data_IF_918755020353
#
_entry.id   IF_918755020353
#
_cell.length_a   1.000
_cell.length_b   1.000
_cell.length_c   1.000
_cell.angle_alpha   90.00
_cell.angle_beta   90.00
_cell.angle_gamma   90.00
#
_symmetry.space_group_name_H-M   'P 1'
#
loop_
_entity.id
_entity.type
_entity.pdbx_description
1 polymer ?
#
# COMPACT_ATOMS: atom_id res chain seq x y z
N UNK A 1 4.47 -20.37 -23.96
CA UNK A 1 5.02 -19.01 -24.82
C UNK A 1 4.54 -18.14 -23.83
N UNK A 2 3.73 -18.34 -22.60
CA UNK A 2 3.16 -17.04 -22.07
C UNK A 2 4.17 -16.30 -20.54
N UNK A 3 5.17 -17.43 -20.11
CA UNK A 3 5.41 -17.17 -19.15
C UNK A 3 7.02 -16.37 -19.05
N UNK A 4 7.69 -16.41 -20.49
CA UNK A 4 8.62 -15.43 -20.83
C UNK A 4 8.12 -14.11 -21.04
N UNK A 5 6.77 -13.85 -21.89
CA UNK A 5 6.20 -12.39 -21.83
C UNK A 5 5.51 -12.01 -20.35
N UNK A 6 5.36 -12.64 -19.49
CA UNK A 6 5.15 -12.55 -18.32
C UNK A 6 6.11 -11.82 -16.80
N UNK A 7 7.25 -12.79 -17.59
CA UNK A 7 8.66 -12.29 -16.75
C UNK A 7 9.10 -11.05 -17.54
N UNK A 8 9.15 -10.64 -18.93
CA UNK A 8 9.59 -9.21 -19.04
C UNK A 8 8.57 -8.65 -19.03
N UNK A 9 6.93 -8.68 -18.98
CA UNK A 9 6.62 -7.52 -18.13
C UNK A 9 6.20 -7.37 -16.70
N UNK A 10 6.73 -8.41 -16.30
CA UNK A 10 7.08 -7.84 -14.95
C UNK A 10 8.47 -7.33 -13.98
N UNK A 11 10.07 -7.56 -15.34
CA UNK A 11 11.07 -6.83 -15.46
C UNK A 11 10.59 -5.21 -15.57
N UNK A 12 9.50 -4.81 -16.96
CA UNK A 12 9.39 -3.61 -17.24
C UNK A 12 8.58 -3.12 -15.76
N UNK A 13 7.64 -3.36 -15.26
CA UNK A 13 6.97 -2.73 -13.80
C UNK A 13 7.99 -2.54 -12.80
N UNK A 14 8.94 -3.69 -12.32
CA UNK A 14 10.54 -2.66 -11.73
C UNK A 14 10.98 -1.91 -12.09
N UNK A 15 10.78 -2.08 -13.24
CA UNK A 15 12.24 -0.96 -13.86
C UNK A 15 11.48 0.98 -13.78
N UNK A 16 9.91 0.74 -14.21
CA UNK A 16 9.14 2.16 -13.93
C UNK A 16 8.90 2.16 -12.51
N UNK A 17 9.44 1.17 -11.33
CA UNK A 17 8.67 1.26 -10.19
C UNK A 17 10.39 1.97 -9.35
N UNK A 18 11.27 1.31 -9.52
CA UNK A 18 12.12 1.43 -8.61
C UNK A 18 12.68 2.58 -8.31
N UNK A 19 13.19 3.51 -9.52
CA UNK A 19 13.49 4.81 -9.18
C UNK A 19 12.13 6.01 -8.73
N UNK A 20 11.47 5.38 -8.77
CA UNK A 20 10.24 6.04 -7.50
C UNK A 20 10.12 5.48 -6.02
N UNK A 21 10.56 4.55 -5.78
CA UNK A 21 10.27 4.12 -4.80
C UNK A 21 10.59 3.99 -3.18
N UNK A 22 11.90 5.33 -3.34
CA UNK A 22 12.50 6.31 -2.12
C UNK A 22 11.51 7.50 -2.18
N UNK A 23 10.97 8.20 -3.31
CA UNK A 23 10.30 8.96 -3.42
C UNK A 23 8.80 8.66 -2.51
N UNK A 24 8.05 7.41 -3.06
CA UNK A 24 6.74 6.98 -2.00
C UNK A 24 6.94 6.49 -1.22
N UNK A 25 8.47 5.68 -0.48
CA UNK A 25 8.72 5.27 0.53
C UNK A 25 8.57 6.86 1.87
N UNK A 26 8.99 7.90 1.50
CA UNK A 26 9.02 9.16 1.85
C UNK A 26 7.63 10.05 2.10
N UNK A 27 6.50 9.39 1.35
CA UNK A 27 5.46 10.26 0.93
C UNK A 27 4.36 9.23 1.86
N UNK A 28 4.63 8.03 2.03
CA UNK A 28 4.11 7.13 2.58
C UNK A 28 4.05 7.70 4.24
N UNK A 29 5.72 7.74 4.64
CA UNK A 29 6.34 7.70 6.13
C UNK A 29 5.53 9.26 6.81
N UNK A 30 5.43 9.65 5.74
CA UNK A 30 4.77 11.57 6.01
C UNK A 30 3.51 11.36 6.66
N UNK A 31 2.88 10.38 6.07
CA UNK A 31 1.46 10.29 5.81
C UNK A 31 1.38 9.08 7.24
N UNK A 32 1.87 8.31 7.13
CA UNK A 32 1.97 6.89 8.49
C UNK A 32 2.17 6.99 9.72
N UNK A 33 3.42 8.07 9.51
CA UNK A 33 4.23 7.91 10.76
C UNK A 33 5.47 6.35 11.08
N UNK A 34 5.00 5.33 10.53
CA UNK A 34 5.36 4.42 10.65
C UNK A 34 6.38 3.69 8.93
N UNK A 35 7.22 3.32 9.79
CA UNK A 35 8.32 2.98 8.57
C UNK A 35 8.11 1.21 7.94
N UNK A 36 7.54 0.41 8.91
CA UNK A 36 6.54 -1.03 8.20
C UNK A 36 5.39 -0.23 7.52
N UNK A 37 4.78 0.31 8.24
CA UNK A 37 3.51 0.78 7.65
C UNK A 37 3.43 1.83 6.09
N UNK A 38 4.56 2.72 5.93
CA UNK A 38 4.87 3.24 4.68
C UNK A 38 5.40 2.24 3.44
N UNK A 39 6.54 0.98 4.10
CA UNK A 39 6.79 -0.14 3.27
C UNK A 39 5.90 -1.08 2.79
N UNK A 40 4.67 -1.27 4.10
CA UNK A 40 3.40 -2.16 2.99
C UNK A 40 2.68 -1.40 2.16
N UNK A 41 2.59 0.22 2.46
CA UNK A 41 1.76 0.97 1.60
C UNK A 41 2.66 0.82 0.15
N UNK A 42 3.42 0.90 -0.08
CA UNK A 42 4.57 0.72 -1.16
C UNK A 42 4.42 -0.18 -1.79
N UNK A 43 4.97 -1.58 -1.01
CA UNK A 43 4.78 -2.71 -1.57
C UNK A 43 3.44 -3.45 -1.95
N UNK A 44 2.63 -2.84 -1.80
CA UNK A 44 0.74 -3.03 -2.38
C UNK A 44 0.68 -2.10 -3.08
N UNK A 45 1.28 -0.83 -3.65
CA UNK A 45 1.40 -0.18 -4.89
C UNK A 45 1.96 -0.61 -6.17
N UNK A 46 2.99 -1.70 -5.82
CA UNK A 46 3.70 -2.18 -6.47
C UNK A 46 2.88 -3.91 -7.19
N UNK A 47 2.58 -3.99 -5.96
CA UNK A 47 1.38 -5.42 -6.42
C UNK A 47 0.72 -4.82 -7.30
N UNK A 48 -0.32 -3.86 -7.05
CA UNK A 48 -1.18 -3.29 -8.15
C UNK A 48 -0.40 -2.59 -9.75
N UNK A 49 0.34 -2.58 -9.25
CA UNK A 49 1.36 -1.97 -10.39
C UNK A 49 1.85 -2.76 -11.66
N UNK A 50 2.08 -4.09 -10.96
CA UNK A 50 2.61 -5.51 -11.39
C UNK A 50 1.16 -6.12 -12.67
N UNK A 51 0.10 -5.90 -11.88
CA UNK A 51 -1.04 -6.31 -12.28
C UNK A 51 -1.88 -5.24 -13.14
N UNK A 52 -1.77 -3.80 -13.83
CA UNK A 52 -1.95 -2.54 -14.18
C UNK A 52 -1.87 -2.78 -15.63
N UNK A 53 -2.60 -2.64 -16.79
CA UNK A 53 -2.12 -2.37 -18.14
C UNK A 53 -1.61 -0.80 -18.04
N UNK A 54 0.04 -1.11 -18.24
CA UNK A 54 0.78 -0.02 -18.69
C UNK A 54 0.49 0.88 -19.60
N UNK A 55 0.26 0.44 -20.26
CA UNK A 55 -0.10 0.86 -21.75
C UNK A 55 -1.18 1.96 -21.68
N UNK A 56 -2.19 1.67 -21.08
CA UNK A 56 -3.03 2.53 -20.25
C UNK A 56 -2.67 3.83 -19.25
N UNK A 57 -1.54 3.89 -18.65
CA UNK A 57 -0.96 4.47 -17.86
C UNK A 57 -0.31 5.17 -18.41
N UNK A 58 -0.56 6.73 -19.07
CA UNK A 58 0.02 7.28 -19.40
C UNK A 58 1.41 8.24 -18.17
N UNK A 59 1.74 8.09 -17.28
CA UNK A 59 2.12 8.80 -16.52
C UNK A 59 2.70 7.86 -15.01
N UNK A 60 3.05 6.88 -15.02
CA UNK A 60 3.86 6.06 -14.17
C UNK A 60 3.32 6.42 -12.40
N UNK A 61 4.48 7.86 -12.20
CA UNK A 61 4.83 8.48 -11.68
C UNK A 61 3.11 9.15 -10.63
N UNK A 62 2.58 9.97 -11.46
CA UNK A 62 1.64 10.33 -11.08
C UNK A 62 0.00 9.28 -11.12
N UNK A 63 0.25 7.96 -11.17
CA UNK A 63 -0.55 6.87 -11.09
C UNK A 63 -0.10 6.06 -9.48
N UNK A 64 1.29 5.76 -9.69
CA UNK A 64 1.87 5.49 -8.34
C UNK A 64 2.02 6.01 -7.17
N UNK A 65 1.92 7.36 -7.46
CA UNK A 65 1.58 8.59 -5.98
C UNK A 65 0.33 8.66 -5.54
N UNK A 66 -0.59 8.66 -6.44
CA UNK A 66 -2.06 8.73 -6.21
C UNK A 66 -2.42 7.00 -5.56
N UNK A 67 -1.81 6.32 -6.38
CA UNK A 67 -2.08 4.59 -6.00
C UNK A 67 -1.55 4.64 -4.08
N UNK A 68 -0.36 5.42 -3.50
CA UNK A 68 -0.06 5.17 -2.49
C UNK A 68 -0.17 5.93 -1.39
N UNK A 69 -0.84 7.75 -1.96
CA UNK A 69 -1.76 8.27 -1.52
C UNK A 69 -2.93 7.40 -0.36
N UNK A 70 -3.80 6.85 -1.66
CA UNK A 70 -4.83 6.21 -1.25
C UNK A 70 -4.81 5.21 -0.12
N UNK A 71 -3.95 4.28 -0.39
CA UNK A 71 -3.53 3.24 0.56
C UNK A 71 -3.30 4.44 1.43
N UNK A 72 -2.44 4.94 2.25
CA UNK A 72 -2.23 5.56 3.38
C UNK A 72 -3.59 6.13 4.06
N UNK A 73 -4.30 6.62 3.38
CA UNK A 73 -5.92 7.17 3.35
C UNK A 73 -6.44 5.94 4.17
N UNK A 74 -6.58 4.98 3.51
CA UNK A 74 -7.74 4.01 3.67
C UNK A 74 -6.84 3.54 4.95
N UNK A 75 -5.66 3.19 5.26
CA UNK A 75 -4.90 2.82 6.80
C UNK A 75 -5.76 3.70 7.74
N UNK A 76 -4.76 4.97 7.21
CA UNK A 76 -5.31 6.03 8.53
C UNK A 76 -7.15 5.78 9.26
N UNK A 77 -8.04 5.48 8.21
CA UNK A 77 -9.55 5.70 7.90
C UNK A 77 -9.80 4.37 8.92
N UNK A 78 -9.40 3.09 8.67
CA UNK A 78 -9.40 2.30 9.19
C UNK A 78 -8.74 2.37 10.62
N UNK A 79 -8.05 2.44 11.09
CA UNK A 79 -7.19 2.86 12.36
C UNK A 79 -8.54 3.40 13.33
N UNK A 80 -8.87 4.98 12.75
CA UNK A 80 -9.61 5.51 13.30
C UNK A 80 -10.89 4.89 13.65
N UNK A 81 -11.66 3.98 12.80
CA UNK A 81 -12.99 3.22 13.04
C UNK A 81 -12.31 2.29 13.95
N UNK A 82 -10.97 1.59 13.83
CA UNK A 82 -11.01 0.60 14.97
C UNK A 82 -10.99 1.34 16.37
N UNK A 83 -10.08 2.92 16.73
CA UNK A 83 -10.65 3.46 17.96
C UNK A 83 -11.89 4.09 18.23
N UNK A 84 -12.47 4.18 17.18
CA UNK A 84 -13.76 4.44 17.32
C UNK A 84 -14.50 3.37 17.62
N UNK A 85 -14.54 1.88 16.84
CA UNK A 85 -14.94 0.52 17.68
C UNK A 85 -14.45 0.14 19.08
N UNK A 86 -13.68 0.81 19.85
CA UNK A 86 -12.90 0.79 21.06
C UNK A 86 -13.68 1.39 21.68
N UNK A 87 -15.22 1.13 21.69
CA UNK A 87 -16.24 1.68 23.13
C UNK A 87 -16.20 0.39 24.27
N UNK A 88 -15.37 -0.03 24.93
CA UNK A 88 -15.76 -0.93 26.15
C UNK A 88 -14.48 -1.06 26.88
N UNK A 89 -15.05 -1.27 27.87
CA UNK A 89 -13.73 -1.84 28.86
C UNK A 89 -13.18 -3.35 28.87
N UNK A 90 -12.23 -3.91 28.82
CA UNK A 90 -11.79 -5.29 28.81
C UNK A 90 -13.11 -6.05 30.30
N UNK A 91 -14.09 -6.42 30.24
CA UNK A 91 -14.45 -7.23 31.34
C UNK A 91 -13.97 -8.39 31.80
N UNK A 92 -12.87 -8.78 32.00
CA UNK A 92 -12.61 -10.40 32.88
C UNK A 92 -13.83 -10.81 32.92
N UNK A 93 -13.53 -11.98 32.49
CA UNK A 93 -14.70 -13.06 32.39
C UNK A 93 -15.15 -13.63 34.17
N UNK A 94 -16.67 -13.55 33.88
CA UNK A 94 -17.27 -13.84 35.10
C UNK A 94 -16.64 -15.17 35.64
N UNK A 95 -15.74 -15.07 37.38
CA UNK A 95 -15.87 -16.39 37.80
C UNK A 95 -16.80 -17.03 38.20
N UNK A 96 -17.04 -17.92 37.65
CA UNK A 96 -18.51 -18.91 38.42
C UNK A 96 -18.06 -20.01 39.21
N UNK A 97 -18.06 -19.79 40.88
CA UNK A 97 -18.29 -20.80 41.49
C UNK A 97 -19.68 -21.37 41.84
#
# INVERSE_FOLDING_TARGET
>A
MTASAQAGARADAAASFDPLRPALLRVAYRMLGSVADAEDAVQEAFIRWMGADRAEVLQPEAFLRRTVTRLCLDQLKSARRRRETYIGPWLPDPIVE
#
